data_IF_981797039715
#
_entry.id   IF_981797039715
#
_cell.length_a   1.000
_cell.length_b   1.000
_cell.length_c   1.000
_cell.angle_alpha   90.00
_cell.angle_beta   90.00
_cell.angle_gamma   90.00
#
_symmetry.space_group_name_H-M   'P 1'
#
loop_
_entity.id
_entity.type
_entity.pdbx_description
1 polymer ?
#
# COMPACT_ATOMS: atom_id res chain seq x y z
N UNK A 1 43.80 -2.53 -38.55
CA UNK A 1 42.77 -2.46 -39.32
C UNK A 1 41.93 -3.41 -38.16
N UNK A 2 41.57 -2.44 -37.20
CA UNK A 2 40.42 -3.47 -36.07
C UNK A 2 38.96 -2.65 -36.17
N UNK A 3 38.03 -3.58 -36.89
CA UNK A 3 36.89 -2.62 -36.53
C UNK A 3 36.06 -3.39 -36.17
N UNK A 4 36.60 -2.99 -34.46
CA UNK A 4 35.62 -3.68 -33.46
C UNK A 4 35.37 -2.40 -32.61
N UNK A 5 34.72 -1.46 -33.50
CA UNK A 5 33.78 -0.93 -32.55
C UNK A 5 32.39 -1.31 -32.55
N UNK A 6 32.49 -2.18 -31.72
CA UNK A 6 31.03 -2.95 -30.78
C UNK A 6 30.65 -1.45 -30.43
N UNK A 7 29.13 -1.84 -30.94
CA UNK A 7 28.27 -0.76 -30.59
C UNK A 7 27.67 -0.43 -29.26
N UNK A 8 28.71 0.33 -28.46
CA UNK A 8 28.07 0.10 -27.11
C UNK A 8 26.65 0.27 -27.17
N UNK A 9 25.83 -1.08 -26.45
CA UNK A 9 24.20 -0.94 -26.22
C UNK A 9 24.88 0.31 -25.27
N UNK A 10 23.74 1.26 -25.49
CA UNK A 10 23.70 2.62 -24.81
C UNK A 10 22.61 2.29 -23.94
N UNK A 11 22.63 1.50 -22.81
CA UNK A 11 22.18 1.59 -21.81
C UNK A 11 21.33 2.67 -21.68
N UNK A 12 20.11 2.88 -22.01
CA UNK A 12 19.01 4.06 -22.07
C UNK A 12 18.78 3.84 -20.52
N UNK A 13 19.66 4.60 -19.90
CA UNK A 13 19.59 4.71 -18.55
C UNK A 13 18.20 5.01 -18.39
N UNK A 14 16.98 5.50 -18.01
CA UNK A 14 15.41 6.01 -18.07
C UNK A 14 15.72 6.61 -16.41
N UNK A 15 16.94 6.94 -16.80
CA UNK A 15 17.18 8.11 -15.41
C UNK A 15 16.30 9.03 -15.51
N UNK A 16 15.05 9.07 -16.09
CA UNK A 16 14.06 10.21 -16.49
C UNK A 16 13.53 9.71 -15.05
N UNK A 17 13.72 10.28 -14.20
CA UNK A 17 12.75 10.90 -13.14
C UNK A 17 12.08 9.30 -12.81
N UNK A 18 13.22 8.64 -11.93
CA UNK A 18 13.11 8.22 -10.56
C UNK A 18 12.91 9.19 -9.20
N UNK A 19 12.08 10.19 -9.59
CA UNK A 19 11.43 10.58 -8.44
C UNK A 19 10.76 9.12 -7.41
N UNK A 20 11.60 9.27 -7.13
CA UNK A 20 12.07 7.58 -6.23
C UNK A 20 10.53 7.18 -5.66
N UNK A 21 9.83 6.38 -6.38
CA UNK A 21 8.59 5.63 -6.30
C UNK A 21 9.31 5.45 -5.05
N UNK A 22 8.64 6.15 -3.79
CA UNK A 22 8.29 6.05 -2.38
C UNK A 22 7.35 4.95 -2.74
N UNK A 23 7.31 3.56 -2.83
CA UNK A 23 6.37 2.78 -2.59
C UNK A 23 5.67 2.79 -1.39
N UNK A 24 4.59 2.60 -2.20
CA UNK A 24 3.02 3.31 -1.05
C UNK A 24 3.27 2.39 0.19
N UNK A 25 4.26 1.17 0.43
CA UNK A 25 4.31 0.40 1.68
C UNK A 25 5.41 1.30 2.16
N UNK A 26 6.42 2.14 1.98
CA UNK A 26 7.27 2.80 2.35
C UNK A 26 6.75 3.98 3.28
N UNK A 27 5.67 4.62 2.27
CA UNK A 27 4.65 6.17 2.90
C UNK A 27 4.43 5.21 4.20
N UNK A 28 3.31 3.97 3.89
CA UNK A 28 2.39 3.54 4.96
C UNK A 28 3.31 3.43 5.73
N UNK A 29 4.80 2.82 6.19
CA UNK A 29 5.17 2.15 7.20
C UNK A 29 6.17 3.74 8.24
N UNK A 30 6.26 4.53 7.06
CA UNK A 30 6.72 6.13 7.74
C UNK A 30 5.27 6.64 8.34
N UNK A 31 4.19 6.62 7.78
CA UNK A 31 2.76 7.05 8.44
C UNK A 31 2.59 6.25 9.75
N UNK A 32 3.06 5.14 9.66
CA UNK A 32 2.90 3.98 11.25
C UNK A 32 3.75 4.67 12.21
N UNK A 33 4.86 4.48 11.58
CA UNK A 33 5.87 5.22 12.95
C UNK A 33 5.99 6.59 13.52
N UNK A 34 5.27 7.47 13.11
CA UNK A 34 4.68 8.68 13.54
C UNK A 34 3.35 8.70 13.93
N UNK A 35 2.50 7.61 13.84
CA UNK A 35 1.14 7.91 14.75
C UNK A 35 1.29 7.05 15.89
N UNK A 36 -0.08 7.65 16.41
CA UNK A 36 -0.15 7.18 18.04
C UNK A 36 -0.98 6.22 17.96
N UNK A 37 -0.45 5.81 19.29
CA UNK A 37 -0.68 3.95 19.42
C UNK A 37 -2.32 3.79 18.71
N UNK A 38 -2.95 4.29 19.63
CA UNK A 38 -4.66 3.80 18.98
C UNK A 38 -4.52 3.82 17.30
N UNK A 39 -4.25 5.27 16.33
CA UNK A 39 -4.17 5.13 15.10
C UNK A 39 -3.44 4.32 14.62
N UNK A 40 -1.99 3.59 15.00
CA UNK A 40 -1.45 2.58 14.76
C UNK A 40 -2.20 0.95 15.15
N UNK A 41 -3.02 0.72 15.51
CA UNK A 41 -4.07 -0.13 15.64
C UNK A 41 -5.14 0.04 14.78
N UNK A 42 -5.56 1.09 14.58
CA UNK A 42 -6.88 1.37 13.31
C UNK A 42 -6.23 1.10 12.00
N UNK A 43 -4.89 1.16 11.78
CA UNK A 43 -4.15 0.90 10.17
C UNK A 43 -3.76 -0.19 10.06
N UNK A 44 -3.31 -0.64 11.31
CA UNK A 44 -3.64 -2.78 11.19
C UNK A 44 -4.36 -3.50 11.17
N UNK A 45 -5.60 -3.08 11.86
CA UNK A 45 -6.93 -4.13 12.01
C UNK A 45 -7.68 -3.66 10.34
N UNK A 46 -7.27 -2.15 9.49
CA UNK A 46 -7.65 -2.36 8.50
C UNK A 46 -6.63 -3.18 7.13
N UNK A 47 -5.41 -3.23 7.73
CA UNK A 47 -4.67 -3.53 6.91
C UNK A 47 -4.89 -5.27 6.54
N UNK A 48 -5.15 -5.83 7.86
CA UNK A 48 -5.39 -7.21 8.33
C UNK A 48 -6.59 -7.22 7.92
N UNK A 49 -7.39 -6.69 7.68
CA UNK A 49 -9.04 -6.83 7.39
C UNK A 49 -9.27 -8.19 6.25
N UNK A 50 -8.86 -8.06 4.67
CA UNK A 50 -8.96 -8.41 3.65
C UNK A 50 -7.81 -10.07 3.77
N UNK A 51 -7.03 -9.98 4.88
CA UNK A 51 -6.10 -11.33 5.11
C UNK A 51 -6.32 -11.86 5.94
N UNK A 52 -6.55 -13.42 5.47
CA UNK A 52 -6.59 -14.75 6.26
C UNK A 52 -4.95 -14.74 7.16
N UNK A 53 -5.17 -15.86 8.22
CA UNK A 53 -4.84 -16.14 9.13
C UNK A 53 -3.25 -16.97 7.89
N UNK A 54 -3.56 -17.66 7.30
CA UNK A 54 -3.01 -18.63 6.74
C UNK A 54 -2.20 -17.70 6.15
N UNK A 55 -2.36 -16.62 5.31
CA UNK A 55 -1.37 -15.73 4.12
C UNK A 55 -0.59 -14.74 5.37
N UNK A 56 -1.10 -15.08 6.87
CA UNK A 56 -0.36 -13.67 7.42
C UNK A 56 0.94 -14.40 7.78
N UNK A 57 1.27 -15.90 7.84
CA UNK A 57 1.87 -16.91 8.98
C UNK A 57 3.44 -16.40 8.11
N UNK A 58 3.62 -16.20 6.79
CA UNK A 58 4.60 -15.91 5.98
C UNK A 58 5.16 -14.12 6.49
N UNK A 59 4.62 -13.60 6.90
CA UNK A 59 4.59 -12.20 6.58
C UNK A 59 4.81 -11.84 8.10
N UNK A 60 6.04 -11.44 7.88
CA UNK A 60 6.76 -10.35 8.68
C UNK A 60 7.14 -11.42 10.18
N UNK A 61 8.01 -12.73 9.43
CA UNK A 61 7.84 -13.99 11.27
C UNK A 61 6.88 -14.51 11.67
N UNK A 62 5.65 -13.95 11.18
CA UNK A 62 4.04 -14.19 12.02
C UNK A 62 3.59 -13.83 13.01
N UNK A 63 4.03 -12.33 13.32
CA UNK A 63 3.73 -11.58 14.28
C UNK A 63 2.14 -10.74 13.97
N UNK A 64 1.78 -10.89 12.48
CA UNK A 64 0.90 -10.46 12.13
C UNK A 64 -0.16 -12.26 12.46
N UNK A 65 0.27 -13.01 11.93
CA UNK A 65 -0.82 -14.06 11.72
C UNK A 65 -1.35 -14.22 13.65
N UNK A 66 -0.19 -13.83 14.32
CA UNK A 66 0.02 -14.06 16.30
C UNK A 66 -1.56 -13.33 16.23
N UNK A 67 -1.31 -12.29 15.77
CA UNK A 67 -2.49 -10.95 16.27
C UNK A 67 -3.56 -11.29 15.56
N UNK A 68 -3.64 -11.89 14.43
CA UNK A 68 -4.81 -12.36 13.96
C UNK A 68 -5.71 -13.09 14.97
N UNK A 69 -4.83 -14.15 15.37
CA UNK A 69 -5.62 -15.31 15.80
C UNK A 69 -5.81 -14.68 17.10
N UNK A 70 -5.47 -14.09 17.76
CA UNK A 70 -5.92 -13.46 19.41
C UNK A 70 -6.87 -12.95 18.87
N UNK A 71 -7.12 -12.25 17.93
CA UNK A 71 -8.27 -11.14 17.95
C UNK A 71 -9.47 -11.87 17.62
N UNK A 72 -9.96 -13.33 17.50
CA UNK A 72 -10.86 -13.64 16.73
C UNK A 72 -11.38 -13.22 15.61
N UNK A 73 -12.35 -14.34 15.83
CA UNK A 73 -13.25 -14.23 14.23
C UNK A 73 -14.76 -13.84 14.73
N UNK A 74 -15.25 -12.54 13.69
CA UNK A 74 -14.95 -12.33 12.39
C UNK A 74 -14.31 -10.92 12.14
N UNK A 75 -14.43 -10.48 13.65
CA UNK A 75 -13.93 -8.49 13.61
C UNK A 75 -12.00 -8.56 13.93
N UNK A 76 -11.56 -7.64 13.30
CA UNK A 76 -10.00 -7.69 13.15
C UNK A 76 -10.02 -6.81 14.64
N UNK A 77 -9.18 -6.92 15.88
CA UNK A 77 -9.12 -6.07 17.05
C UNK A 77 -7.89 -6.00 17.51
N UNK A 78 -6.77 -5.43 17.18
CA UNK A 78 -5.67 -5.09 17.29
C UNK A 78 -5.40 -4.07 18.77
N UNK A 79 -4.53 -5.04 19.40
CA UNK A 79 -4.39 -4.53 21.02
C UNK A 79 -3.27 -3.24 21.08
N UNK A 80 -3.15 -1.84 21.25
CA UNK A 80 -2.14 -1.29 21.43
C UNK A 80 -0.96 -2.00 21.50
N UNK A 81 -0.78 -3.04 22.77
CA UNK A 81 0.32 -3.44 23.27
C UNK A 81 0.94 -3.79 21.99
N UNK A 82 0.02 -5.08 20.99
CA UNK A 82 0.47 -5.38 19.95
C UNK A 82 0.91 -4.85 18.72
N UNK A 83 0.52 -3.44 19.01
CA UNK A 83 0.59 -2.54 17.71
C UNK A 83 2.04 -1.64 17.91
N UNK A 84 2.52 -2.03 19.40
CA UNK A 84 3.78 -1.09 20.02
C UNK A 84 4.86 -2.25 19.30
N UNK A 85 4.90 -3.76 19.30
CA UNK A 85 5.41 -4.78 19.17
C UNK A 85 6.06 -4.62 17.82
N UNK A 86 5.29 -4.37 16.43
CA UNK A 86 4.92 -4.04 14.95
C UNK A 86 6.03 -2.99 14.45
N UNK A 87 6.72 -3.07 14.24
CA UNK A 87 7.86 -1.80 13.85
C UNK A 87 7.55 -1.76 12.18
N UNK A 88 7.95 -0.38 11.55
CA UNK A 88 7.53 0.31 10.56
C UNK A 88 8.11 -0.83 9.34
N UNK A 89 9.22 -1.71 9.52
CA UNK A 89 9.30 -2.50 8.25
C UNK A 89 8.81 -3.72 8.60
N UNK A 90 8.00 -4.44 9.12
CA UNK A 90 6.55 -5.53 9.82
C UNK A 90 5.76 -4.99 8.80
N UNK A 91 5.24 -3.96 8.60
CA UNK A 91 4.33 -3.11 8.26
C UNK A 91 4.36 -3.05 6.37
N UNK A 92 5.91 -2.39 6.13
CA UNK A 92 5.95 -2.10 4.88
C UNK A 92 6.00 -3.24 4.17
N UNK A 93 6.25 -4.90 5.20
CA UNK A 93 6.26 -6.19 4.51
C UNK A 93 4.49 -6.68 4.02
N UNK A 94 4.10 -6.35 5.43
CA UNK A 94 2.26 -6.21 4.94
C UNK A 94 1.45 -5.41 3.97
N UNK A 95 2.33 -4.36 4.21
CA UNK A 95 1.30 -3.43 2.63
C UNK A 95 2.11 -3.77 1.30
N UNK A 96 3.05 -4.70 1.50
CA UNK A 96 3.69 -4.87 0.03
C UNK A 96 2.28 -6.56 -0.12
N UNK A 97 2.79 -7.01 0.93
CA UNK A 97 1.50 -8.48 0.64
C UNK A 97 -0.02 -8.11 0.63
N UNK A 98 -0.46 -7.23 1.11
CA UNK A 98 -1.78 -6.82 0.83
C UNK A 98 -2.09 -6.41 -0.28
N UNK A 99 -0.83 -5.79 -1.06
CA UNK A 99 -1.53 -5.36 -2.55
C UNK A 99 -1.36 -6.26 -3.28
N UNK A 100 -0.92 -7.68 -3.19
CA UNK A 100 -0.98 -8.62 -3.83
C UNK A 100 -2.26 -9.24 -3.44
N UNK A 101 -2.78 -9.07 -2.55
CA UNK A 101 -4.01 -9.69 -2.35
C UNK A 101 -5.09 -9.17 -2.69
N UNK A 102 -5.48 -7.66 -2.30
CA UNK A 102 -6.33 -6.67 -2.50
C UNK A 102 -5.80 -5.39 -2.52
N UNK A 103 -5.91 -4.95 -3.59
CA UNK A 103 -5.49 -3.34 -3.76
C UNK A 103 -6.53 -2.31 -3.45
N UNK A 104 -7.35 -3.18 -3.41
CA UNK A 104 -8.77 -1.70 -2.64
C UNK A 104 -8.58 -1.88 -0.95
N UNK A 105 -7.93 -2.60 -0.86
CA UNK A 105 -7.53 -2.39 0.73
C UNK A 105 -6.41 -1.00 1.07
N UNK A 106 -5.51 -1.26 0.24
CA UNK A 106 -4.91 -0.23 0.31
C UNK A 106 -5.28 0.99 -0.41
N UNK A 107 -6.40 1.44 -1.10
CA UNK A 107 -6.68 2.54 -1.75
C UNK A 107 -7.58 2.83 -0.34
N UNK A 108 -8.35 2.19 0.36
CA UNK A 108 -8.84 2.36 1.41
C UNK A 108 -8.72 3.08 2.38
N UNK A 109 -7.27 3.02 2.27
CA UNK A 109 -6.24 4.01 3.38
C UNK A 109 -6.18 4.87 3.62
N UNK A 110 -6.29 5.77 2.27
CA UNK A 110 -7.10 7.34 2.00
C UNK A 110 -7.73 7.54 2.66
N UNK A 111 -8.80 7.12 2.74
CA UNK A 111 -10.06 7.51 3.96
C UNK A 111 -10.07 6.89 4.94
N UNK A 112 -9.06 6.34 5.34
CA UNK A 112 -8.79 6.00 6.98
C UNK A 112 -7.73 7.44 7.60
N UNK A 113 -7.20 8.21 6.36
CA UNK A 113 -6.03 8.85 7.06
C UNK A 113 -6.56 9.97 7.14
N UNK A 114 -7.89 10.71 5.84
CA UNK A 114 -8.57 11.84 5.96
C UNK A 114 -9.54 11.68 7.32
N UNK A 115 -9.90 10.79 7.72
CA UNK A 115 -10.64 10.36 9.17
C UNK A 115 -9.57 10.93 10.01
N UNK A 116 -8.52 10.66 10.36
CA UNK A 116 -7.33 10.86 11.03
C UNK A 116 -6.96 11.79 11.25
N UNK A 117 -7.55 13.12 11.95
CA UNK A 117 -6.74 14.29 11.80
C UNK A 117 -5.13 14.59 12.40
N UNK A 118 -5.31 13.67 13.66
CA UNK A 118 -3.50 13.27 14.30
C UNK A 118 -2.74 12.63 13.23
N UNK A 119 -3.32 11.37 12.26
CA UNK A 119 -2.28 11.21 10.97
C UNK A 119 -1.85 12.45 9.80
N UNK A 120 -3.28 12.97 9.64
CA UNK A 120 -2.91 13.77 8.69
C UNK A 120 -2.15 15.04 8.99
N UNK A 121 -1.39 15.37 10.29
CA UNK A 121 -0.13 16.39 9.80
C UNK A 121 1.13 15.94 9.21
N UNK A 122 1.33 14.57 9.25
CA UNK A 122 2.53 14.13 9.14
C UNK A 122 2.56 14.24 7.38
N UNK A 123 3.80 14.87 6.66
CA UNK A 123 4.54 14.97 5.58
C UNK A 123 4.00 13.86 4.84
N UNK A 124 3.93 12.45 5.45
CA UNK A 124 4.06 11.36 5.10
C UNK A 124 2.55 10.66 4.52
N UNK A 125 2.00 11.29 5.44
CA UNK A 125 0.13 10.97 5.63
C UNK A 125 -0.18 11.54 3.93
N UNK A 126 -0.03 13.10 4.10
CA UNK A 126 -0.08 14.04 2.35
C UNK A 126 0.22 13.57 1.73
N UNK A 127 1.70 12.93 1.43
CA UNK A 127 2.04 12.29 0.30
C UNK A 127 1.55 11.20 0.12
N UNK A 128 0.96 9.92 0.69
CA UNK A 128 0.31 8.92 0.38
C UNK A 128 -0.84 9.14 0.24
N UNK A 129 -1.80 9.92 1.08
CA UNK A 129 -3.41 10.21 0.50
C UNK A 129 -3.06 10.83 -1.33
N UNK A 130 -2.05 11.62 -1.31
CA UNK A 130 -2.23 12.09 -2.92
C UNK A 130 -1.83 11.29 -3.99
N UNK A 131 -0.41 10.03 -3.09
CA UNK A 131 -0.57 9.20 -4.66
C UNK A 131 -1.28 8.14 -4.25
N UNK A 132 -2.11 7.48 -3.45
CA UNK A 132 -3.40 6.76 -3.53
C UNK A 132 -4.87 7.53 -4.14
N UNK A 133 -4.97 8.88 -4.13
CA UNK A 133 -5.90 8.97 -5.01
C UNK A 133 -5.51 9.64 -6.26
N UNK A 134 -4.42 9.92 -6.73
CA UNK A 134 -3.73 9.59 -7.94
C UNK A 134 -4.01 8.33 -8.56
N UNK A 135 -3.91 7.14 -7.60
CA UNK A 135 -3.85 5.69 -8.31
C UNK A 135 -5.02 5.22 -8.53
N UNK A 136 -6.52 5.80 -7.59
CA UNK A 136 -8.29 5.71 -7.74
C UNK A 136 -8.26 6.45 -8.86
N UNK A 137 -8.11 7.29 -9.11
CA UNK A 137 -8.00 8.39 -10.79
C UNK A 137 -7.72 7.38 -11.63
N UNK A 138 -6.64 7.49 -12.04
CA UNK A 138 -5.89 6.05 -12.90
C UNK A 138 -6.83 4.46 -13.71
N UNK A 139 -6.96 4.35 -12.31
CA UNK A 139 -8.12 2.89 -12.19
C UNK A 139 -9.07 3.51 -13.26
N UNK A 140 -9.90 4.37 -12.42
CA UNK A 140 -11.36 4.99 -12.72
C UNK A 140 -11.08 5.38 -14.26
N UNK A 141 -9.96 5.60 -14.85
CA UNK A 141 -9.98 6.32 -16.38
C UNK A 141 -9.39 5.13 -16.76
N UNK A 142 -9.59 3.88 -16.62
CA UNK A 142 -8.82 2.74 -17.10
C UNK A 142 -10.32 1.95 -17.59
N UNK A 143 -11.53 1.95 -16.54
CA UNK A 143 -12.46 1.46 -16.90
C UNK A 143 -13.84 2.33 -17.75
N UNK A 144 -13.18 3.45 -17.71
CA UNK A 144 -14.23 4.16 -18.70
C UNK A 144 -13.85 4.53 -20.24
N UNK A 145 -13.94 2.56 -20.65
CA UNK A 145 -14.16 2.45 -21.89
C UNK A 145 -15.25 2.94 -22.39
N UNK A 146 -15.73 3.94 -23.23
CA UNK A 146 -17.09 3.93 -23.83
C UNK A 146 -17.55 2.57 -24.86
N UNK A 147 -17.86 1.57 -24.47
CA UNK A 147 -18.34 0.85 -25.04
C UNK A 147 -18.70 1.62 -26.34
N UNK A 148 -18.35 1.76 -27.81
CA UNK A 148 -18.43 1.52 -28.85
C UNK A 148 -20.22 1.59 -28.90
N UNK A 149 -20.82 2.74 -28.68
CA UNK A 149 -22.13 2.41 -29.44
C UNK A 149 -22.16 2.40 -31.15
N UNK A 150 -22.14 1.33 -31.35
CA UNK A 150 -21.88 0.88 -32.78
C UNK A 150 -23.00 1.87 -33.35
N UNK A 151 -23.06 2.25 -34.77
CA UNK A 151 -24.18 3.48 -34.99
C UNK A 151 -25.45 2.02 -35.18
N UNK A 152 -26.17 2.58 -34.55
CA UNK A 152 -27.79 2.01 -34.67
C UNK A 152 -28.23 1.88 -36.53
N UNK A 153 -28.04 1.17 -37.03
CA UNK A 153 -28.25 1.00 -38.65
C UNK A 153 -30.08 0.72 -38.32
N UNK A 154 -30.47 2.04 -38.96
CA UNK A 154 -31.75 1.98 -39.05
C UNK A 154 -32.11 0.92 -39.95
#
# INVERSE_FOLDING_TARGET
MNPNDTPRSVSSNKSGCQVSEISIAQLVGQVYEFAPPAERSRLLEHLLKPLGVLSLVAVANGIFASIRFRSGWPDVHVRMEDAQNVQARDVITLVNHVQQVSAHAVDGLASLLVASPAMAGSAAAALLVTVLLQRARTRRAGDGEPGDSGPARA
#
